data_IF_849599002097
#
_entry.id   IF_849599002097
#
_cell.length_a   1.000
_cell.length_b   1.000
_cell.length_c   1.000
_cell.angle_alpha   90.00
_cell.angle_beta   90.00
_cell.angle_gamma   90.00
#
_symmetry.space_group_name_H-M   'P 1'
#
loop_
_entity.id
_entity.type
_entity.pdbx_description
1 polymer ?
#
# COMPACT_ATOMS: atom_id res chain seq x y z
N UNK A 1 1.21 3.58 8.42
CA UNK A 1 1.99 3.72 7.28
C UNK A 1 3.32 4.18 7.28
N UNK A 2 3.50 5.11 7.70
CA UNK A 2 4.42 5.88 7.52
C UNK A 2 5.63 4.97 8.34
N UNK A 3 5.22 5.28 10.11
CA UNK A 3 6.14 4.95 10.44
C UNK A 3 6.26 3.34 10.60
N UNK A 4 5.03 2.41 10.62
CA UNK A 4 5.45 0.95 10.33
C UNK A 4 5.41 0.06 9.57
N UNK A 5 5.26 0.53 8.05
CA UNK A 5 5.52 0.27 6.76
C UNK A 5 6.07 0.81 5.86
N UNK A 6 6.38 1.97 6.01
CA UNK A 6 7.55 2.69 4.93
C UNK A 6 8.92 2.68 6.13
N UNK A 7 8.76 2.23 7.35
CA UNK A 7 9.78 1.69 8.30
C UNK A 7 10.74 3.28 8.13
N UNK A 8 10.32 4.58 8.84
CA UNK A 8 11.00 5.58 8.68
C UNK A 8 12.10 5.93 9.80
N UNK A 9 11.99 5.09 10.17
CA UNK A 9 13.26 4.90 11.64
C UNK A 9 14.31 3.74 11.42
N UNK A 10 13.91 3.22 10.13
CA UNK A 10 14.97 1.73 9.96
C UNK A 10 15.54 2.22 8.54
N UNK A 11 16.72 3.30 8.46
CA UNK A 11 17.19 3.39 7.34
C UNK A 11 18.83 2.76 7.14
N UNK A 12 18.46 2.41 5.41
CA UNK A 12 19.43 1.15 4.96
C UNK A 12 21.08 1.77 5.41
N UNK A 13 21.30 2.79 5.56
CA UNK A 13 22.81 3.59 5.76
C UNK A 13 22.76 4.46 6.89
N UNK A 14 23.78 4.87 7.64
CA UNK A 14 24.21 5.57 8.93
C UNK A 14 24.73 6.90 8.46
N UNK A 15 25.28 7.28 6.98
CA UNK A 15 25.79 8.84 6.59
C UNK A 15 24.83 9.37 6.48
N UNK A 16 24.37 10.52 6.26
CA UNK A 16 23.60 11.86 5.66
C UNK A 16 22.62 11.69 5.06
N UNK A 17 23.62 11.51 4.08
CA UNK A 17 23.22 11.53 2.28
C UNK A 17 22.71 9.85 2.26
N UNK A 18 23.20 8.86 2.78
CA UNK A 18 22.21 7.49 2.78
C UNK A 18 21.08 7.94 3.28
N UNK A 19 20.94 8.64 4.78
CA UNK A 19 19.40 8.58 5.24
C UNK A 19 18.74 9.33 4.66
N UNK A 20 19.12 10.56 4.04
CA UNK A 20 18.54 11.73 2.78
C UNK A 20 17.84 10.77 1.51
N UNK A 21 18.58 9.87 0.84
CA UNK A 21 18.07 9.25 -0.10
C UNK A 21 16.93 8.65 0.04
N UNK A 22 17.49 7.81 1.18
CA UNK A 22 16.13 6.55 2.06
C UNK A 22 15.01 7.20 2.33
N UNK A 23 14.70 8.27 2.71
CA UNK A 23 14.24 8.93 3.02
C UNK A 23 13.40 9.27 1.66
N UNK A 24 13.59 9.98 0.77
CA UNK A 24 12.73 10.58 -0.40
C UNK A 24 12.70 8.99 -1.01
N UNK A 25 13.43 8.03 -1.07
CA UNK A 25 12.66 6.73 -1.80
C UNK A 25 11.91 6.35 -1.21
N UNK A 26 11.27 6.27 -0.04
CA UNK A 26 10.15 5.75 0.66
C UNK A 26 9.19 7.20 0.58
N UNK A 27 9.45 8.01 0.41
CA UNK A 27 8.09 9.52 0.63
C UNK A 27 7.93 8.82 -0.85
N UNK A 28 8.83 8.91 -2.12
CA UNK A 28 8.48 8.59 -3.29
C UNK A 28 7.61 7.22 -3.60
N UNK A 29 8.11 6.24 -3.54
CA UNK A 29 7.23 5.16 -3.19
C UNK A 29 6.15 5.33 -2.66
N UNK A 30 5.48 5.95 -1.46
CA UNK A 30 3.93 6.11 -0.79
C UNK A 30 3.61 7.24 -1.82
N UNK A 31 4.38 7.86 -1.89
CA UNK A 31 3.08 9.26 -3.06
C UNK A 31 2.96 8.58 -4.49
N UNK A 32 3.74 7.73 -4.71
CA UNK A 32 3.14 6.81 -5.95
C UNK A 32 2.94 5.72 -6.28
N UNK A 33 2.28 5.01 -5.05
CA UNK A 33 1.43 4.23 -4.85
C UNK A 33 -0.22 4.69 -4.09
N UNK A 34 0.26 5.56 -3.84
CA UNK A 34 -0.88 6.46 -3.40
C UNK A 34 -1.71 7.01 -5.10
N UNK A 35 -0.93 7.04 -5.83
CA UNK A 35 -1.27 7.72 -7.29
C UNK A 35 -1.82 6.91 -8.37
N UNK A 36 -0.93 5.76 -7.91
CA UNK A 36 -1.27 4.53 -8.92
C UNK A 36 -2.77 4.07 -8.21
N UNK A 37 -2.98 3.93 -7.29
CA UNK A 37 -3.85 2.89 -6.17
C UNK A 37 -5.29 3.60 -6.48
N UNK A 38 -5.08 5.70 -6.78
CA UNK A 38 -6.36 6.32 -6.75
C UNK A 38 -8.00 5.87 -7.56
N UNK A 39 -7.54 5.35 -9.12
CA UNK A 39 -8.12 5.02 -9.32
C UNK A 39 -9.18 3.97 -9.42
N UNK A 40 -8.36 2.81 -8.84
CA UNK A 40 -8.74 1.43 -8.08
C UNK A 40 -9.91 1.78 -7.26
N UNK A 41 -9.34 2.55 -6.19
CA UNK A 41 -10.20 2.51 -5.17
C UNK A 41 -11.35 3.71 -5.47
N UNK A 42 -11.00 4.72 -6.24
CA UNK A 42 -12.69 5.24 -6.81
C UNK A 42 -13.58 3.79 -7.28
N UNK A 43 -13.12 2.65 -8.59
CA UNK A 43 -13.66 1.70 -8.67
C UNK A 43 -13.68 0.68 -7.72
N UNK A 44 -13.82 0.28 -6.82
CA UNK A 44 -13.84 -0.60 -5.93
C UNK A 44 -15.03 0.34 -4.98
N UNK A 45 -14.65 1.62 -4.67
CA UNK A 45 -16.22 1.94 -4.61
C UNK A 45 -17.31 2.31 -4.99
N UNK A 46 -17.37 2.29 -6.24
CA UNK A 46 -18.27 2.15 -7.28
C UNK A 46 -19.08 0.99 -7.49
N UNK A 47 -18.28 0.05 -7.60
CA UNK A 47 -18.42 -1.62 -7.96
C UNK A 47 -19.11 -1.55 -6.85
N UNK A 48 -19.13 -1.40 -5.46
CA UNK A 48 -19.75 -1.42 -4.12
C UNK A 48 -21.28 -1.14 -4.29
N UNK A 49 -21.22 0.51 -4.55
CA UNK A 49 -22.94 1.12 -4.75
C UNK A 49 -23.21 0.63 -5.68
N UNK A 50 -23.47 -0.31 -6.89
CA UNK A 50 -23.57 -1.09 -7.78
C UNK A 50 -24.33 -2.54 -7.27
N UNK A 51 -23.78 -2.87 -6.21
CA UNK A 51 -23.43 -4.07 -5.30
C UNK A 51 -24.72 -4.26 -4.27
N UNK A 52 -25.83 -4.45 -4.63
CA UNK A 52 -26.69 -4.03 -3.63
C UNK A 52 -27.08 -5.20 -2.72
N UNK A 53 -26.47 -6.09 -2.91
CA UNK A 53 -26.28 -8.08 -2.29
C UNK A 53 -25.93 -7.50 -0.98
N UNK A 54 -24.52 -7.34 -1.01
CA UNK A 54 -23.15 -6.94 -0.16
C UNK A 54 -23.48 -6.47 1.10
N UNK A 55 -23.35 -7.01 2.09
CA UNK A 55 -23.37 -6.37 3.46
C UNK A 55 -22.58 -4.90 3.93
N UNK A 56 -21.78 -5.25 3.60
CA UNK A 56 -20.38 -4.39 4.20
C UNK A 56 -19.51 -3.49 2.85
N UNK A 57 -19.57 -2.63 3.31
CA UNK A 57 -18.24 -1.49 2.11
C UNK A 57 -17.32 -2.40 1.90
N UNK A 58 -16.48 -2.11 0.86
CA UNK A 58 -14.89 -2.43 0.49
C UNK A 58 -14.25 -1.51 0.67
N UNK A 59 -12.51 -1.53 0.87
CA UNK A 59 -11.66 -1.03 0.56
C UNK A 59 -10.53 -1.61 0.19
N UNK A 60 -9.41 -0.73 -0.46
CA UNK A 60 -8.36 -1.48 -0.84
C UNK A 60 -7.41 -1.76 0.52
N UNK A 61 -6.87 -3.16 0.11
CA UNK A 61 -4.95 -3.34 1.21
C UNK A 61 -4.36 -2.41 0.81
N UNK A 62 -4.38 -0.95 1.41
CA UNK A 62 -3.37 -0.27 1.67
C UNK A 62 -2.18 -0.90 1.49
N UNK A 63 -1.88 -1.78 2.29
CA UNK A 63 -0.83 -2.49 3.08
C UNK A 63 -0.16 -3.30 1.51
N UNK A 64 -0.70 -3.83 0.80
CA UNK A 64 -0.68 -4.82 -0.09
C UNK A 64 -0.29 -4.01 -1.45
N UNK A 65 -0.82 -2.64 -1.79
CA UNK A 65 -0.93 -1.73 -2.90
C UNK A 65 0.65 -1.62 -2.56
N UNK A 66 1.06 -1.10 -1.21
CA UNK A 66 2.73 -0.40 -1.05
C UNK A 66 3.57 -1.64 -1.28
N UNK A 67 3.31 -3.01 -0.82
CA UNK A 67 4.37 -3.75 -1.70
C UNK A 67 4.54 -4.22 -2.51
N UNK A 68 3.03 -4.15 -3.57
CA UNK A 68 3.07 -4.53 -5.02
C UNK A 68 3.53 -3.71 -5.94
N UNK A 69 3.87 -2.03 -5.21
CA UNK A 69 4.15 -0.96 -5.75
C UNK A 69 5.48 -0.64 -5.69
N UNK A 70 6.23 -1.78 -4.79
CA UNK A 70 7.81 -1.92 -4.91
C UNK A 70 8.19 -2.89 -6.07
N UNK A 71 7.49 -4.14 -5.85
CA UNK A 71 8.16 -5.06 -6.98
C UNK A 71 7.18 -4.54 -8.10
N UNK A 72 6.53 -3.45 -8.38
CA UNK A 72 6.57 -2.99 -9.83
C UNK A 72 7.31 -2.01 -10.42
N UNK A 73 7.78 -1.11 -9.63
CA UNK A 73 8.87 0.05 -10.06
C UNK A 73 10.01 -0.79 -10.12
N UNK A 74 10.44 -2.36 -10.41
CA UNK A 74 11.16 -3.25 -10.77
C UNK A 74 11.10 -3.08 -12.38
N UNK A 75 9.73 -3.66 -12.73
CA UNK A 75 9.52 -3.67 -14.01
C UNK A 75 9.56 -2.65 -14.85
N UNK A 76 8.67 -1.56 -14.51
CA UNK A 76 8.59 -0.10 -14.65
C UNK A 76 9.85 0.40 -15.32
N UNK A 77 11.12 0.19 -14.30
CA UNK A 77 12.24 1.50 -14.38
C UNK A 77 13.66 0.24 -14.82
N UNK A 78 13.40 -0.64 -14.34
CA UNK A 78 14.79 -1.48 -14.85
C UNK A 78 14.23 -2.54 -15.91
N UNK A 79 13.25 -2.89 -16.31
CA UNK A 79 13.07 -3.96 -17.27
C UNK A 79 12.20 -3.15 -18.85
N UNK A 80 11.92 -1.60 -18.36
CA UNK A 80 11.13 -0.78 -19.45
C UNK A 80 9.73 -1.56 -20.05
N UNK A 81 8.99 -2.51 -19.01
CA UNK A 81 7.99 -2.79 -18.94
C UNK A 81 6.61 -2.25 -18.09
N UNK A 82 6.40 -1.20 -18.56
CA UNK A 82 5.42 0.49 -17.81
C UNK A 82 4.05 -0.59 -18.37
N UNK A 83 3.55 -0.93 -19.03
CA UNK A 83 2.18 -1.53 -18.95
C UNK A 83 2.23 -2.57 -18.41
N UNK A 84 2.91 -3.33 -18.67
CA UNK A 84 2.55 -4.70 -17.86
C UNK A 84 2.50 -4.83 -16.48
N UNK A 85 3.89 -3.91 -15.84
CA UNK A 85 3.77 -3.35 -14.92
C UNK A 85 2.34 -2.72 -14.08
N UNK A 86 2.20 -1.92 -14.60
CA UNK A 86 0.94 -1.12 -14.21
C UNK A 86 -0.56 -2.20 -14.44
N UNK A 87 -0.54 -2.82 -15.21
CA UNK A 87 -1.61 -3.91 -15.56
C UNK A 87 -1.25 -4.92 -14.17
N UNK A 88 -0.49 -5.52 -13.94
CA UNK A 88 -0.09 -6.39 -12.94
C UNK A 88 -0.65 -5.53 -11.36
N UNK A 89 0.03 -3.93 -11.45
CA UNK A 89 -0.72 -3.84 -10.08
C UNK A 89 -1.84 -3.43 -10.17
N UNK A 90 -2.83 -2.66 -10.99
CA UNK A 90 -4.43 -2.96 -10.78
C UNK A 90 -4.81 -4.25 -10.69
N UNK A 91 -4.52 -5.11 -11.39
CA UNK A 91 -4.92 -6.53 -10.56
C UNK A 91 -5.12 -7.13 -9.95
N UNK A 92 -3.34 -7.36 -8.84
CA UNK A 92 -3.32 -7.28 -7.39
C UNK A 92 -4.19 -6.57 -6.73
N UNK A 93 -4.36 -4.90 -6.93
CA UNK A 93 -4.66 -4.39 -5.99
C UNK A 93 -6.30 -4.23 -6.17
N UNK A 94 -6.59 -4.37 -7.12
CA UNK A 94 -8.25 -4.93 -7.52
C UNK A 94 -8.79 -6.39 -6.58
N UNK A 95 -7.99 -7.41 -6.64
CA UNK A 95 -8.17 -8.37 -6.27
C UNK A 95 -7.77 -8.50 -4.83
N UNK A 96 -7.11 -7.72 -4.04
CA UNK A 96 -6.26 -7.62 -2.43
C UNK A 96 -7.58 -6.88 -1.59
N UNK A 97 -8.84 -6.54 -1.63
CA UNK A 97 -9.59 -5.93 -1.22
C UNK A 97 -9.99 -6.37 0.67
N UNK A 98 -10.45 -5.34 1.42
CA UNK A 98 -10.81 -5.32 2.46
C UNK A 98 -11.96 -5.01 2.86
N UNK A 99 -12.69 -5.73 4.01
CA UNK A 99 -14.40 -5.79 4.13
C UNK A 99 -14.42 -4.61 5.39
N UNK A 100 -15.27 -3.23 5.25
CA UNK A 100 -15.09 -2.41 6.22
C UNK A 100 -16.31 -2.94 7.07
N UNK A 101 -16.19 -3.32 8.32
CA UNK A 101 -17.71 -3.63 9.06
C UNK A 101 -17.86 -2.65 10.33
N UNK A 102 -18.70 -1.79 9.73
CA UNK A 102 -19.34 -0.95 11.35
C UNK A 102 -19.85 -1.75 11.99
N UNK A 103 -20.14 -1.13 13.22
CA UNK A 103 -20.63 -1.55 14.82
C UNK A 103 -20.65 -3.04 14.97
N UNK A 104 -18.99 -3.66 15.16
CA UNK A 104 -18.47 -4.50 15.85
C UNK A 104 -19.00 -4.33 17.34
N UNK A 105 -19.72 -5.50 17.30
CA UNK A 105 -20.20 -5.97 18.62
C UNK A 105 -19.13 -5.97 20.01
N UNK A 106 -18.01 -6.81 19.20
CA UNK A 106 -16.70 -6.58 20.03
C UNK A 106 -15.67 -5.29 19.57
N UNK A 107 -15.85 -4.42 19.97
CA UNK A 107 -14.70 -3.35 19.37
C UNK A 107 -13.29 -3.42 19.55
N UNK A 108 -12.51 -3.70 18.04
CA UNK A 108 -11.07 -3.88 18.30
C UNK A 108 -10.58 -3.01 19.07
N UNK A 109 -9.66 -3.36 20.25
CA UNK A 109 -8.95 -2.27 21.28
C UNK A 109 -7.11 -1.98 19.95
N UNK A 110 -7.93 -0.93 19.85
CA UNK A 110 -6.52 -0.54 19.30
C UNK A 110 -5.50 -0.18 20.40
N UNK A 111 -4.53 -0.81 19.65
CA UNK A 111 -2.71 -1.14 20.28
C UNK A 111 -2.30 0.14 20.07
N UNK A 112 -1.15 0.81 20.49
CA UNK A 112 -0.49 1.95 20.38
C UNK A 112 0.58 1.61 19.21
N UNK A 113 0.74 2.28 18.37
CA UNK A 113 1.46 1.82 17.30
C UNK A 113 3.38 1.70 17.23
N UNK A 114 3.15 0.40 17.55
CA UNK A 114 4.51 -0.52 17.81
C UNK A 114 5.60 0.25 16.49
N UNK A 115 6.82 0.10 16.88
CA UNK A 115 8.01 0.81 15.93
C UNK A 115 7.62 -1.08 15.18
N UNK A 116 8.48 -0.63 13.26
CA UNK A 116 8.48 -1.66 12.57
C UNK A 116 8.93 -3.13 12.98
N UNK A 117 8.09 -4.09 12.36
CA UNK A 117 8.36 -5.41 12.81
C UNK A 117 9.88 -5.83 12.10
N UNK A 118 10.82 -6.41 12.78
CA UNK A 118 12.08 -7.31 12.60
C UNK A 118 11.64 -7.96 11.23
N UNK A 119 10.53 -8.65 11.06
CA UNK A 119 9.84 -9.70 10.40
C UNK A 119 9.29 -9.02 8.99
N UNK A 120 9.45 -8.18 8.52
CA UNK A 120 8.51 -7.05 7.67
C UNK A 120 9.78 -6.93 6.77
N UNK A 121 9.35 -7.53 5.39
CA UNK A 121 10.26 -7.12 4.09
C UNK A 121 10.73 -5.68 4.04
N UNK A 122 11.47 -5.64 4.33
CA UNK A 122 11.86 -3.77 4.13
C UNK A 122 11.72 -3.40 2.95
N UNK A 123 11.42 -2.31 2.74
CA UNK A 123 10.81 -1.34 1.99
C UNK A 123 12.27 -0.56 0.99
#
# INVERSE_FOLDING_TARGET
>A
MLKNRAEFENFSGKTANAIKQDFHAKVFLMTLCAACAHSIEDRVVEEYKADQNRKFDQKINRTNALSMTQDILIGAFLRNQFEKAIEAFDKVVAETREIIRPGRSNPRKQRPKKPYSINYKRL
#
